data_IF_228243640983
#
_entry.id   IF_228243640983
#
_cell.length_a   1.000
_cell.length_b   1.000
_cell.length_c   1.000
_cell.angle_alpha   90.00
_cell.angle_beta   90.00
_cell.angle_gamma   90.00
#
_symmetry.space_group_name_H-M   'P 1'
#
loop_
_entity.id
_entity.type
_entity.pdbx_description
1 polymer ?
#
# COMPACT_ATOMS: atom_id res chain seq x y z
N UNK A 1 -0.49 -14.91 -4.05
CA UNK A 1 -1.52 -14.09 -4.28
C UNK A 1 -1.87 -12.85 -3.32
N UNK A 2 -2.23 -11.69 -4.08
CA UNK A 2 -2.07 -10.71 -3.61
C UNK A 2 -3.95 -9.94 -4.22
N UNK A 3 -4.42 -9.56 -3.18
CA UNK A 3 -6.06 -9.24 -4.16
C UNK A 3 -6.28 -7.70 -3.12
N UNK A 4 -7.24 -6.97 -3.35
CA UNK A 4 -7.90 -5.86 -2.59
C UNK A 4 -8.86 -5.91 -2.90
N UNK A 5 -10.00 -5.76 -1.37
CA UNK A 5 -11.11 -5.58 -1.53
C UNK A 5 -11.64 -4.27 -1.95
N UNK A 6 -12.82 -4.15 -2.98
CA UNK A 6 -12.34 -3.07 -3.36
C UNK A 6 -14.02 -1.61 -2.48
N UNK A 7 -14.49 -2.71 -1.52
CA UNK A 7 -15.56 -2.23 -0.52
C UNK A 7 -14.60 -1.56 0.63
N UNK A 8 -13.72 -1.93 1.40
CA UNK A 8 -13.11 -1.81 2.70
C UNK A 8 -11.73 -1.76 2.19
N UNK A 9 -11.18 -1.85 0.84
CA UNK A 9 -9.53 -1.89 0.78
C UNK A 9 -8.59 -2.51 1.71
N UNK A 10 -9.16 -3.85 2.03
CA UNK A 10 -8.23 -4.65 3.05
C UNK A 10 -7.52 -5.14 1.58
N UNK A 11 -6.19 -5.37 2.02
CA UNK A 11 -5.32 -6.26 0.88
C UNK A 11 -5.12 -7.61 1.81
N UNK A 12 -5.29 -8.53 0.98
CA UNK A 12 -4.99 -10.17 1.45
C UNK A 12 -3.46 -10.18 0.25
N UNK A 13 -2.66 -10.80 1.04
CA UNK A 13 -1.48 -11.24 0.17
C UNK A 13 -0.47 -12.53 0.90
N UNK A 14 0.19 -13.00 0.13
CA UNK A 14 0.85 -14.36 0.52
C UNK A 14 2.47 -13.76 0.75
N UNK A 15 3.13 -13.68 2.04
CA UNK A 15 4.24 -13.38 2.25
C UNK A 15 4.92 -13.85 0.99
N UNK A 16 5.91 -13.07 0.13
CA UNK A 16 6.81 -13.53 -0.51
C UNK A 16 6.73 -13.95 -1.75
N UNK A 17 5.25 -13.46 -2.34
CA UNK A 17 4.33 -13.45 -3.49
C UNK A 17 4.86 -11.78 -3.99
N UNK A 18 5.01 -11.64 -5.40
CA UNK A 18 5.60 -10.41 -5.97
C UNK A 18 3.76 -9.68 -6.46
N UNK A 19 3.95 -8.57 -5.95
CA UNK A 19 2.45 -7.96 -6.14
C UNK A 19 2.69 -6.84 -7.09
N UNK A 20 1.38 -6.34 -7.70
CA UNK A 20 1.29 -5.32 -8.63
C UNK A 20 0.00 -4.44 -8.32
N UNK A 21 -0.56 -3.58 -8.05
CA UNK A 21 -1.65 -2.96 -8.22
C UNK A 21 -1.77 -1.29 -8.41
N UNK A 22 -2.55 -0.72 -8.78
CA UNK A 22 -2.52 0.57 -9.51
C UNK A 22 -3.40 1.64 -8.17
N UNK A 23 -2.90 2.99 -8.19
CA UNK A 23 -3.67 3.66 -7.39
C UNK A 23 -4.31 4.95 -7.75
N UNK A 24 -5.81 5.60 -7.81
CA UNK A 24 -6.01 6.98 -8.08
C UNK A 24 -6.02 7.49 -6.99
N UNK A 25 -5.88 8.83 -7.07
CA UNK A 25 -6.35 9.87 -6.14
C UNK A 25 -7.59 10.73 -6.65
N UNK A 26 -8.36 11.38 -4.93
CA UNK A 26 -9.21 12.47 -5.91
C UNK A 26 -9.03 13.75 -5.51
N UNK A 27 -9.42 14.80 -5.76
CA UNK A 27 -9.17 16.34 -5.06
C UNK A 27 -10.11 17.20 -5.51
N UNK A 28 -10.97 17.71 -4.66
CA UNK A 28 -12.00 18.17 -4.08
C UNK A 28 -13.64 17.79 -4.46
N UNK A 29 -13.24 16.36 -4.98
CA UNK A 29 -14.24 15.28 -5.27
C UNK A 29 -14.09 15.05 -6.85
N UNK A 30 -12.90 15.02 -7.10
CA UNK A 30 -12.43 15.40 -9.02
C UNK A 30 -11.56 14.10 -9.00
N UNK A 31 -11.53 13.24 -10.12
CA UNK A 31 -10.22 12.72 -10.52
C UNK A 31 -9.01 13.22 -10.29
N UNK A 32 -7.54 12.84 -9.59
CA UNK A 32 -6.40 13.85 -9.33
C UNK A 32 -5.49 13.24 -10.65
N UNK A 33 -5.06 14.65 -11.45
CA UNK A 33 -4.21 13.68 -12.39
C UNK A 33 -3.03 14.15 -11.94
N UNK A 34 -1.88 12.63 -11.57
CA UNK A 34 -0.80 12.80 -11.03
C UNK A 34 -0.02 13.66 -12.10
N UNK A 35 1.28 14.09 -11.88
CA UNK A 35 2.11 15.18 -12.33
C UNK A 35 3.43 14.77 -12.63
N UNK A 36 4.71 15.04 -13.64
CA UNK A 36 5.55 14.44 -13.11
C UNK A 36 6.26 15.08 -11.83
N UNK A 37 6.91 13.89 -11.16
CA UNK A 37 7.75 14.20 -10.11
C UNK A 37 6.67 14.43 -8.81
N UNK A 38 5.48 14.09 -9.00
CA UNK A 38 4.74 13.10 -7.49
C UNK A 38 5.13 12.12 -7.09
N UNK A 39 5.21 12.08 -5.71
CA UNK A 39 6.10 10.62 -5.50
C UNK A 39 5.09 10.22 -4.69
N UNK A 40 4.36 9.47 -4.96
CA UNK A 40 3.33 8.24 -4.42
C UNK A 40 4.36 6.98 -3.52
N UNK A 41 3.80 7.26 -1.84
CA UNK A 41 4.49 6.17 -0.77
C UNK A 41 3.59 5.19 -0.49
N UNK A 42 3.93 3.96 -0.68
CA UNK A 42 3.33 2.95 0.15
C UNK A 42 3.70 2.20 1.20
N UNK A 43 3.16 2.70 2.45
CA UNK A 43 3.82 2.12 4.11
C UNK A 43 3.03 1.13 4.81
N UNK A 44 4.00 0.15 4.57
CA UNK A 44 3.05 -0.72 5.57
C UNK A 44 3.63 -1.05 7.21
N UNK A 45 2.81 -0.95 8.29
CA UNK A 45 3.48 -1.22 9.49
C UNK A 45 2.74 -2.29 10.49
N UNK A 46 3.33 -2.39 11.23
CA UNK A 46 3.34 -3.71 12.39
C UNK A 46 2.23 -3.48 13.13
N UNK A 47 1.88 -1.78 13.45
CA UNK A 47 0.91 -1.40 14.32
C UNK A 47 -0.49 -0.44 13.74
N UNK A 48 -1.54 -0.81 14.82
CA UNK A 48 -2.89 -0.03 14.10
C UNK A 48 -2.42 1.31 14.11
N UNK A 49 -1.62 1.93 14.92
CA UNK A 49 -1.69 3.07 14.77
C UNK A 49 -0.40 3.93 13.64
N UNK A 50 -0.06 3.04 13.33
CA UNK A 50 1.13 3.07 12.06
C UNK A 50 2.52 3.50 12.27
N UNK A 51 2.51 2.73 13.72
CA UNK A 51 3.88 2.76 14.10
C UNK A 51 5.01 1.55 13.75
N UNK A 52 6.22 1.80 13.20
CA UNK A 52 7.00 0.67 12.60
C UNK A 52 6.84 0.32 11.61
N UNK A 53 7.11 0.71 11.00
CA UNK A 53 7.62 0.79 9.45
C UNK A 53 8.08 -0.70 9.21
N UNK A 54 7.24 -1.74 8.37
CA UNK A 54 8.08 -2.88 8.36
C UNK A 54 8.24 -3.26 6.58
N UNK A 55 7.34 -2.17 5.67
CA UNK A 55 7.57 -1.89 4.44
C UNK A 55 7.52 -0.73 4.16
N UNK A 56 8.55 0.15 3.11
CA UNK A 56 7.87 1.47 2.23
C UNK A 56 8.75 1.67 1.21
N UNK A 57 7.58 1.43 0.02
CA UNK A 57 7.68 1.80 -1.65
C UNK A 57 7.47 3.18 -2.38
N UNK A 58 8.47 3.57 -2.40
CA UNK A 58 8.18 5.13 -3.54
C UNK A 58 8.31 4.66 -4.97
N UNK A 59 7.04 5.74 -5.57
CA UNK A 59 7.19 5.81 -7.14
C UNK A 59 7.46 7.27 -7.43
N UNK A 60 8.33 7.25 -7.97
CA UNK A 60 8.00 8.35 -8.76
C UNK A 60 7.21 8.44 -10.29
N UNK A 61 6.10 9.94 -10.19
CA UNK A 61 5.65 9.80 -11.18
C UNK A 61 6.63 10.57 -12.73
N UNK A 62 6.31 9.88 -13.81
CA UNK A 62 7.29 10.55 -14.92
C UNK A 62 6.68 11.28 -15.73
N UNK A 63 5.42 10.48 -16.08
CA UNK A 63 4.46 11.33 -16.92
C UNK A 63 3.08 11.45 -16.27
N UNK A 64 2.24 12.88 -16.68
CA UNK A 64 0.93 13.22 -16.06
C UNK A 64 0.31 11.63 -16.29
N UNK A 65 -0.79 11.33 -15.47
CA UNK A 65 -1.22 9.66 -15.17
C UNK A 65 -2.56 10.06 -13.89
N UNK A 66 -3.72 9.53 -14.71
CA UNK A 66 -4.66 9.30 -13.25
C UNK A 66 -4.36 8.07 -12.89
N UNK A 67 -3.28 7.08 -13.13
CA UNK A 67 -3.46 5.83 -11.90
C UNK A 67 -1.87 5.87 -12.08
N UNK A 68 -1.12 5.58 -10.80
CA UNK A 68 0.17 5.11 -10.54
C UNK A 68 0.48 3.71 -9.79
N UNK A 69 1.12 3.21 -10.71
CA UNK A 69 1.25 1.52 -10.23
C UNK A 69 2.40 1.34 -9.40
N UNK A 70 2.17 0.43 -8.93
CA UNK A 70 3.25 0.36 -7.58
C UNK A 70 3.38 -1.01 -7.44
N UNK A 71 4.47 -1.68 -7.64
CA UNK A 71 5.27 -3.12 -7.85
C UNK A 71 6.16 -3.84 -6.68
N UNK A 72 5.38 -4.48 -6.51
CA UNK A 72 6.84 -5.35 -5.14
C UNK A 72 7.33 -6.77 -5.70
N UNK A 73 8.24 -6.53 -5.20
CA UNK A 73 8.90 -7.88 -5.63
C UNK A 73 8.69 -8.91 -4.37
N UNK A 74 8.78 -10.09 -5.18
CA UNK A 74 8.71 -11.33 -4.03
C UNK A 74 9.69 -10.92 -2.68
N UNK A 75 10.58 -10.75 -2.45
CA UNK A 75 11.78 -10.22 -1.82
C UNK A 75 11.21 -9.24 -1.20
N UNK A 76 10.64 -7.99 -0.87
CA UNK A 76 10.08 -6.98 -0.94
C UNK A 76 8.47 -6.98 0.23
N UNK A 77 7.70 -8.17 -0.09
CA UNK A 77 6.46 -9.03 -0.27
C UNK A 77 6.93 -9.84 1.21
N UNK A 78 8.32 -10.23 1.93
CA UNK A 78 8.90 -10.84 2.58
C UNK A 78 8.68 -9.96 4.32
N UNK A 79 7.46 -9.48 4.29
CA UNK A 79 7.21 -8.38 5.20
C UNK A 79 7.16 -8.98 6.72
N UNK A 80 8.03 -8.65 7.43
CA UNK A 80 7.86 -9.02 8.99
C UNK A 80 9.09 -11.25 9.26
N UNK A 81 8.67 -11.20 10.00
CA UNK A 81 9.04 -12.75 10.09
C UNK A 81 7.95 -13.25 9.77
N UNK A 82 9.08 -14.43 9.90
CA UNK A 82 8.13 -16.17 9.41
C UNK A 82 7.00 -16.70 9.85
N UNK A 83 5.94 -16.58 9.29
CA UNK A 83 4.97 -16.80 10.51
C UNK A 83 4.11 -17.94 9.79
N UNK A 84 3.54 -18.35 10.50
CA UNK A 84 2.76 -20.05 10.51
C UNK A 84 1.13 -19.71 10.16
N UNK A 85 0.75 -18.84 10.72
CA UNK A 85 -0.89 -18.07 10.45
C UNK A 85 -0.93 -17.08 10.21
N UNK A 86 -1.83 -16.50 9.25
CA UNK A 86 -2.50 -15.50 8.80
C UNK A 86 -2.28 -14.24 10.02
N UNK A 87 -1.52 -12.86 9.60
CA UNK A 87 -1.34 -12.09 10.16
C UNK A 87 -1.77 -10.77 9.91
N UNK A 88 -2.16 -9.71 10.71
CA UNK A 88 -2.35 -8.41 10.36
C UNK A 88 -1.57 -7.26 10.32
N UNK A 89 -1.24 -6.68 9.59
CA UNK A 89 -0.89 -5.71 9.31
C UNK A 89 -1.33 -4.23 8.60
N UNK A 90 -0.50 -3.16 9.06
CA UNK A 90 -1.73 -1.95 8.31
C UNK A 90 -1.01 -0.98 7.16
N UNK A 91 -1.50 -0.42 6.37
CA UNK A 91 -1.31 0.01 5.64
C UNK A 91 -1.68 1.53 5.08
N UNK A 92 -0.95 2.72 4.31
CA UNK A 92 -1.29 4.14 3.81
C UNK A 92 -0.74 4.10 2.09
N UNK A 93 -1.45 5.00 1.44
CA UNK A 93 -0.77 4.94 0.68
C UNK A 93 -0.74 6.93 1.07
N UNK A 94 0.64 7.49 0.52
CA UNK A 94 0.15 8.87 0.26
C UNK A 94 1.26 9.54 -0.83
N UNK A 95 0.88 10.65 -0.97
CA UNK A 95 1.30 11.60 -2.23
C UNK A 95 1.98 12.47 -1.52
N UNK A 96 3.22 13.03 -2.51
CA UNK A 96 4.16 13.67 -1.41
C UNK A 96 4.63 13.89 -0.43
N UNK A 97 5.04 12.95 0.36
CA UNK A 97 5.09 12.31 1.70
C UNK A 97 6.51 13.80 2.77
N UNK A 98 6.86 13.79 1.71
CA UNK A 98 8.47 14.81 1.86
C UNK A 98 8.19 16.29 2.12
N UNK A 99 6.87 16.57 0.98
CA UNK A 99 6.92 18.12 0.26
C UNK A 99 5.31 18.49 1.01
N UNK A 100 4.48 18.34 0.29
CA UNK A 100 3.02 18.45 0.74
C UNK A 100 2.06 17.57 0.61
N UNK A 101 1.97 16.44 2.33
CA UNK A 101 1.82 15.11 2.44
C UNK A 101 -0.05 15.39 2.36
N UNK A 102 -0.85 14.54 1.47
CA UNK A 102 -1.97 14.11 0.80
C UNK A 102 -1.79 12.43 1.66
N UNK A 103 -3.14 11.85 2.10
CA UNK A 103 -3.05 10.64 2.69
C UNK A 103 -4.08 10.31 0.89
N UNK A 104 -3.64 9.23 0.33
CA UNK A 104 -4.52 9.09 -1.15
C UNK A 104 -5.68 7.72 -0.05
N UNK A 105 -5.25 6.93 0.87
CA UNK A 105 -5.69 5.62 1.36
C UNK A 105 -5.00 5.34 2.62
N UNK A 106 -5.91 5.64 3.48
CA UNK A 106 -5.36 5.73 4.53
C UNK A 106 -6.75 5.49 5.82
N UNK A 107 -6.40 6.26 7.41
CA UNK A 107 -7.34 5.91 8.06
C UNK A 107 -8.69 6.70 7.60
N UNK A 108 -10.04 5.92 8.02
CA UNK A 108 -10.87 6.90 7.48
C UNK A 108 -12.32 6.32 8.66
N UNK A 109 -13.57 6.79 8.38
CA UNK A 109 -14.74 6.45 8.92
C UNK A 109 -14.92 4.70 9.23
N UNK A 110 -13.97 3.94 8.92
CA UNK A 110 -14.14 2.61 8.69
C UNK A 110 -12.70 2.19 9.29
N UNK A 111 -12.25 3.05 9.67
CA UNK A 111 -10.95 2.59 10.58
C UNK A 111 -9.80 2.47 9.64
N UNK A 112 -8.49 2.11 10.14
CA UNK A 112 -6.93 2.11 9.47
C UNK A 112 -7.35 0.85 8.42
N UNK A 113 -6.97 0.89 7.36
CA UNK A 113 -6.60 -0.05 6.35
C UNK A 113 -5.79 -1.42 6.73
N UNK A 114 -6.55 -2.38 6.54
CA UNK A 114 -5.56 -3.84 6.77
C UNK A 114 -4.98 -4.46 5.71
N UNK A 115 -3.81 -4.90 5.84
CA UNK A 115 -3.22 -5.88 5.01
C UNK A 115 -3.01 -7.09 5.69
N UNK A 116 -3.55 -8.24 5.45
CA UNK A 116 -3.72 -9.42 5.86
C UNK A 116 -2.77 -10.40 5.37
N UNK A 117 -1.54 -11.23 6.01
CA UNK A 117 -0.27 -11.52 5.30
C UNK A 117 -0.64 -12.93 5.67
N UNK A 118 -0.56 -13.61 4.86
CA UNK A 118 -0.86 -15.41 4.73
C UNK A 118 0.39 -15.79 4.95
N UNK A 119 0.79 -16.95 4.92
CA UNK A 119 1.94 -17.98 5.07
C UNK A 119 2.28 -17.52 3.79
N UNK A 120 3.52 -18.17 3.78
CA UNK A 120 4.08 -18.77 2.58
C UNK A 120 4.00 -20.12 2.62
N UNK A 121 3.75 -20.86 1.27
CA UNK A 121 3.36 -22.25 0.76
C UNK A 121 4.49 -23.13 1.49
N UNK A 122 4.26 -23.95 1.99
CA UNK A 122 5.46 -25.16 2.40
C UNK A 122 5.28 -26.19 1.27
N UNK A 123 6.15 -26.78 0.75
CA UNK A 123 6.62 -27.12 -0.47
C UNK A 123 6.87 -28.77 -0.03
#
# INVERSE_FOLDING_TARGET
>A
MFAINQEDLTIECTRGDAAVFSVAAKSAGADYLFQPEDKVRFSVFEKKDCSRVVLQKDVTVMEETGLVEIRLTGEEMRIGPVISKPVEYWYEVELNPETYPQTIIGYDDNGAKVLKLYPESEV
#
